data_IF_362737478157
#
_entry.id   IF_362737478157
#
_cell.length_a   1.000
_cell.length_b   1.000
_cell.length_c   1.000
_cell.angle_alpha   90.00
_cell.angle_beta   90.00
_cell.angle_gamma   90.00
#
_symmetry.space_group_name_H-M   'P 1'
#
loop_
_entity.id
_entity.type
_entity.pdbx_description
1 polymer ?
#
# COMPACT_ATOMS: atom_id res chain seq x y z
N UNK A 1 18.12 -1.43 32.11
CA UNK A 1 18.06 -1.86 31.23
C UNK A 1 17.85 -1.51 29.89
N UNK A 2 18.07 -1.28 28.95
CA UNK A 2 17.59 -0.16 27.57
C UNK A 2 17.75 -1.32 26.24
N UNK A 3 16.27 -2.10 26.35
CA UNK A 3 15.78 -2.79 25.65
C UNK A 3 16.25 -2.10 23.89
N UNK A 4 17.27 -2.53 23.10
CA UNK A 4 17.79 -2.33 21.32
C UNK A 4 16.78 -2.88 20.66
N UNK A 5 15.93 -2.35 21.21
CA UNK A 5 14.67 -2.56 19.23
C UNK A 5 15.40 -3.06 18.22
N UNK A 6 15.54 -4.82 18.19
CA UNK A 6 15.99 -5.28 17.01
C UNK A 6 15.07 -4.58 15.65
N UNK A 7 16.30 -3.83 15.15
CA UNK A 7 16.04 -3.36 13.98
C UNK A 7 16.09 -4.67 12.81
N UNK A 8 15.33 -4.88 12.80
CA UNK A 8 14.86 -6.46 11.42
C UNK A 8 15.15 -5.74 10.41
N UNK A 9 16.12 -5.90 10.01
CA UNK A 9 16.78 -5.68 8.63
C UNK A 9 15.53 -5.56 7.47
N UNK A 10 14.66 -4.47 7.09
CA UNK A 10 13.51 -4.86 6.24
C UNK A 10 14.60 -4.30 4.78
N UNK A 11 13.84 -5.83 3.91
CA UNK A 11 14.62 -6.30 2.77
C UNK A 11 14.60 -4.33 1.68
N UNK A 12 15.84 -4.78 0.76
CA UNK A 12 16.21 -3.41 -0.01
C UNK A 12 15.00 -3.26 -1.20
N UNK A 13 14.15 -3.79 -1.00
CA UNK A 13 12.66 -3.36 -1.69
C UNK A 13 11.84 -2.83 -0.53
N UNK A 14 11.64 -2.93 0.24
CA UNK A 14 11.07 -2.03 1.29
C UNK A 14 11.30 -0.66 1.51
N UNK A 15 12.75 -0.55 1.79
CA UNK A 15 13.13 0.80 2.02
C UNK A 15 13.37 1.47 0.60
N UNK A 16 13.38 0.98 -0.27
CA UNK A 16 13.16 1.71 -1.91
C UNK A 16 11.72 2.18 -2.08
N UNK A 17 10.69 1.23 -1.62
CA UNK A 17 9.08 1.61 -1.41
C UNK A 17 9.02 2.58 -0.63
N UNK A 18 9.51 2.54 1.17
CA UNK A 18 9.42 3.58 1.54
C UNK A 18 9.94 4.99 0.95
N UNK A 19 10.88 5.01 0.63
CA UNK A 19 11.50 6.36 -0.03
C UNK A 19 10.89 6.96 -1.26
N UNK A 20 10.01 6.11 -2.14
CA UNK A 20 8.73 6.24 -3.24
C UNK A 20 7.27 7.19 -2.73
N UNK A 21 7.19 6.21 -1.18
CA UNK A 21 5.99 6.99 -0.48
C UNK A 21 6.17 8.49 0.26
N UNK A 22 7.10 8.65 0.64
CA UNK A 22 7.52 9.43 1.73
C UNK A 22 7.72 10.72 0.49
N UNK A 23 8.15 10.60 -0.63
CA UNK A 23 8.37 11.64 -1.81
C UNK A 23 6.67 11.99 -2.32
N UNK A 24 6.29 11.03 -2.01
CA UNK A 24 4.87 10.95 -2.62
C UNK A 24 3.96 11.78 -1.49
N UNK A 25 3.92 11.16 -0.36
CA UNK A 25 3.39 12.38 0.61
C UNK A 25 3.34 13.57 0.60
N UNK A 26 4.92 13.84 0.55
CA UNK A 26 5.46 15.85 0.42
C UNK A 26 4.77 16.18 -0.98
N UNK A 27 4.55 14.99 -1.98
CA UNK A 27 4.28 16.11 -3.24
C UNK A 27 2.36 16.16 -3.01
N UNK A 28 1.87 15.20 -2.19
CA UNK A 28 0.37 15.06 -1.96
C UNK A 28 0.25 16.77 -0.81
N UNK A 29 1.26 17.06 -0.42
CA UNK A 29 1.27 18.01 0.80
C UNK A 29 1.44 19.37 0.30
N UNK A 30 2.62 19.10 -0.95
CA UNK A 30 2.43 20.31 -2.16
C UNK A 30 1.27 20.29 -2.96
N UNK A 31 0.28 20.22 -3.11
CA UNK A 31 -1.15 20.22 -3.74
C UNK A 31 -0.42 19.26 -5.08
N UNK A 32 0.92 18.62 -5.21
CA UNK A 32 1.39 18.15 -6.79
C UNK A 32 0.52 16.40 -6.84
N UNK A 33 -0.83 16.69 -7.07
CA UNK A 33 -1.39 15.36 -6.96
C UNK A 33 -0.59 15.09 -8.64
N UNK A 34 -0.42 15.11 -9.68
CA UNK A 34 0.18 14.69 -10.40
C UNK A 34 1.16 13.73 -10.00
N UNK A 35 2.29 14.02 -9.67
CA UNK A 35 3.41 13.49 -9.47
C UNK A 35 3.03 12.88 -8.06
N UNK A 36 2.31 12.65 -7.11
CA UNK A 36 2.20 12.15 -5.61
C UNK A 36 0.94 11.29 -6.44
N UNK A 37 0.79 11.02 -6.87
CA UNK A 37 -0.15 9.52 -7.87
C UNK A 37 0.99 8.75 -8.40
N UNK A 38 1.88 9.08 -9.21
CA UNK A 38 3.07 8.85 -9.87
C UNK A 38 4.11 8.00 -8.85
N UNK A 39 4.58 8.59 -7.84
CA UNK A 39 5.19 8.10 -6.83
C UNK A 39 4.26 7.01 -5.99
N UNK A 40 3.31 7.30 -5.53
CA UNK A 40 2.74 6.49 -4.95
C UNK A 40 2.58 4.89 -5.97
N UNK A 41 1.88 4.89 -7.44
CA UNK A 41 2.17 3.81 -7.81
C UNK A 41 3.57 3.07 -7.88
N UNK A 42 4.38 3.64 -8.07
CA UNK A 42 5.88 3.45 -7.88
C UNK A 42 6.42 2.98 -6.75
N UNK A 43 6.09 3.28 -5.44
CA UNK A 43 5.84 2.66 -4.46
C UNK A 43 5.34 1.70 -4.01
N UNK A 44 3.91 1.62 -5.15
CA UNK A 44 3.06 0.00 -4.68
C UNK A 44 4.07 -1.18 -5.49
N UNK A 45 4.85 -0.98 -6.54
CA UNK A 45 5.25 -1.85 -7.52
C UNK A 45 6.64 -2.82 -6.43
N UNK A 46 7.31 -1.69 -5.90
CA UNK A 46 8.31 -1.91 -4.89
C UNK A 46 7.77 -2.89 -3.43
N UNK A 47 6.47 -2.60 -3.09
CA UNK A 47 5.98 -3.13 -1.89
C UNK A 47 5.84 -4.64 -2.86
N UNK A 48 4.96 -4.93 -3.79
CA UNK A 48 4.73 -6.23 -4.40
C UNK A 48 5.88 -6.87 -4.60
N UNK A 49 6.79 -6.65 -4.90
CA UNK A 49 8.32 -7.55 -5.26
C UNK A 49 8.69 -7.65 -3.87
N UNK A 50 8.45 -6.85 -2.99
CA UNK A 50 8.89 -7.34 -1.31
C UNK A 50 8.01 -8.43 -0.89
N UNK A 51 6.61 -8.54 -1.21
CA UNK A 51 5.01 -9.27 -0.50
C UNK A 51 5.73 -10.74 -1.04
N UNK A 52 6.17 -10.81 -2.81
CA UNK A 52 6.62 -11.79 -3.13
C UNK A 52 7.69 -13.07 -2.47
N UNK A 53 8.40 -12.01 -1.60
CA UNK A 53 9.70 -12.57 -1.11
C UNK A 53 9.02 -13.51 -0.03
N UNK A 54 9.73 -15.22 0.05
CA UNK A 54 9.33 -16.43 1.32
C UNK A 54 9.84 -15.69 2.67
N UNK A 55 10.57 -14.90 2.53
CA UNK A 55 11.07 -14.88 3.82
C UNK A 55 10.22 -13.52 5.05
N UNK A 56 8.91 -12.76 4.12
CA UNK A 56 7.83 -12.18 5.10
C UNK A 56 7.10 -13.04 6.40
N UNK A 57 7.62 -13.02 7.64
CA UNK A 57 6.02 -13.64 8.36
C UNK A 57 4.85 -13.09 8.07
N UNK A 58 3.61 -13.58 7.89
CA UNK A 58 2.49 -13.00 8.21
C UNK A 58 1.64 -11.82 8.87
N UNK A 59 2.67 -11.64 10.02
CA UNK A 59 2.13 -10.34 10.70
C UNK A 59 3.10 -9.19 9.52
N UNK A 60 4.29 -9.52 9.18
CA UNK A 60 5.05 -8.25 8.42
C UNK A 60 4.42 -8.12 7.06
N UNK A 61 3.84 -9.28 6.27
CA UNK A 61 2.74 -9.27 5.16
C UNK A 61 1.66 -8.37 5.43
N UNK A 62 1.19 -8.82 6.41
CA UNK A 62 -0.02 -8.22 6.90
C UNK A 62 -0.17 -6.94 7.36
N UNK A 63 1.18 -5.95 7.76
CA UNK A 63 1.79 -4.93 7.89
C UNK A 63 1.78 -4.19 6.52
N UNK A 64 2.53 -4.60 5.82
CA UNK A 64 2.92 -4.54 4.43
C UNK A 64 1.39 -3.86 3.63
N UNK A 65 0.40 -5.03 3.49
CA UNK A 65 -0.66 -5.01 3.13
C UNK A 65 -1.61 -3.88 3.64
N UNK A 66 -1.76 -3.52 4.85
CA UNK A 66 -2.50 -2.53 5.29
C UNK A 66 -1.79 -1.25 4.71
N UNK A 67 -0.44 -0.97 5.00
CA UNK A 67 0.19 0.47 4.44
C UNK A 67 -0.06 0.62 2.79
N UNK A 68 0.03 -0.83 1.77
CA UNK A 68 -0.32 -0.47 1.06
C UNK A 68 -1.40 0.24 0.37
N UNK A 69 -2.57 -0.67 1.17
CA UNK A 69 -4.57 -0.39 1.04
C UNK A 69 -4.27 1.27 1.48
N UNK A 70 -3.61 1.48 2.14
CA UNK A 70 -3.67 2.77 2.76
C UNK A 70 -3.14 3.97 1.28
N UNK A 71 -1.81 3.93 1.01
CA UNK A 71 -1.74 4.34 -0.21
C UNK A 71 -2.16 4.57 -1.71
N UNK A 72 -2.68 3.51 -1.65
CA UNK A 72 -3.74 3.03 -2.89
C UNK A 72 -4.91 3.70 -2.78
N UNK A 73 -5.93 3.99 -1.64
CA UNK A 73 -6.94 4.04 -1.11
C UNK A 73 -6.39 5.68 -1.30
N UNK A 74 -5.92 6.27 -1.26
CA UNK A 74 -5.19 8.32 -1.19
C UNK A 74 -4.97 8.42 -2.42
N UNK A 75 -4.49 7.44 -3.21
CA UNK A 75 -3.92 7.83 -4.65
C UNK A 75 -5.39 7.52 -5.68
N UNK A 76 -6.14 6.74 -5.36
CA UNK A 76 -7.51 6.67 -5.98
C UNK A 76 -8.21 8.16 -5.37
N UNK A 77 -8.34 8.75 -4.32
CA UNK A 77 -8.83 9.64 -3.87
C UNK A 77 -8.38 10.85 -4.94
N UNK A 78 -7.27 10.94 -4.74
CA UNK A 78 -6.09 12.37 -5.22
C UNK A 78 -6.54 12.10 -6.76
N UNK A 79 -7.03 10.91 -7.88
CA UNK A 79 -7.39 10.86 -9.17
C UNK A 79 -8.94 10.93 -9.17
N UNK A 80 -9.59 11.59 -8.41
CA UNK A 80 -11.32 11.56 -8.47
C UNK A 80 -11.22 13.19 -8.17
N UNK A 81 -10.13 13.81 -7.69
CA UNK A 81 -9.99 15.12 -7.48
C UNK A 81 -9.12 15.82 -8.71
N UNK A 82 -7.88 14.84 -9.35
CA UNK A 82 -7.54 15.35 -10.92
C UNK A 82 -8.30 15.03 -11.78
N UNK A 83 -8.61 16.01 -12.40
CA UNK A 83 -9.51 15.71 -14.14
C UNK A 83 -8.49 14.93 -15.33
N UNK A 84 -7.70 14.06 -14.44
CA UNK A 84 -6.38 13.29 -15.25
C UNK A 84 -7.59 12.13 -15.88
N UNK A 85 -7.45 12.04 -17.14
CA UNK A 85 -8.55 11.05 -17.63
C UNK A 85 -6.75 9.80 -17.90
N UNK A 86 -6.24 9.39 -16.85
CA UNK A 86 -5.34 8.40 -17.20
C UNK A 86 -5.55 6.80 -17.33
N UNK A 87 -6.51 5.99 -17.83
CA UNK A 87 -7.02 4.93 -17.94
C UNK A 87 -6.29 4.00 -17.61
N UNK A 88 -5.09 4.02 -18.00
CA UNK A 88 -3.78 3.27 -17.56
C UNK A 88 -3.66 3.19 -16.13
N UNK A 89 -3.51 3.98 -15.62
CA UNK A 89 -3.53 4.21 -14.12
C UNK A 89 -4.56 3.92 -13.34
N UNK A 90 -5.60 3.85 -13.64
CA UNK A 90 -6.85 3.26 -13.33
C UNK A 90 -6.94 2.09 -13.33
N UNK A 91 -6.31 1.15 -14.39
CA UNK A 91 -6.18 0.05 -14.81
C UNK A 91 -4.83 -0.41 -13.86
N UNK A 92 -4.27 -0.04 -13.38
CA UNK A 92 -3.21 -0.29 -12.53
C UNK A 92 -3.34 -0.62 -11.34
N UNK A 93 -4.07 0.58 -10.55
CA UNK A 93 -4.86 0.17 -9.39
C UNK A 93 -5.72 -0.93 -9.64
N UNK A 94 -7.07 -0.99 -10.37
CA UNK A 94 -7.32 -2.14 -10.62
C UNK A 94 -6.75 -3.78 -10.36
N UNK A 95 -5.48 -3.44 -10.82
CA UNK A 95 -4.68 -4.70 -11.35
C UNK A 95 -4.35 -4.85 -9.37
N UNK A 96 -3.90 -3.74 -8.70
CA UNK A 96 -3.27 -4.17 -7.19
C UNK A 96 -4.88 -4.47 -6.51
N UNK A 97 -5.94 -3.66 -6.74
CA UNK A 97 -7.29 -4.25 -5.98
C UNK A 97 -7.57 -5.90 -6.32
N UNK A 98 -7.55 -6.40 -7.74
CA UNK A 98 -7.65 -7.56 -8.03
C UNK A 98 -6.79 -8.81 -7.17
N UNK A 99 -5.14 -8.35 -6.94
CA UNK A 99 -3.98 -9.08 -6.45
C UNK A 99 -4.72 -8.87 -4.67
N UNK A 100 -4.85 -7.76 -4.30
CA UNK A 100 -5.31 -8.17 -2.59
C UNK A 100 -6.50 -8.99 -2.58
N UNK A 101 -7.73 -8.72 -3.44
CA UNK A 101 -8.98 -9.86 -3.29
C UNK A 101 -8.04 -11.23 -3.22
N UNK A 102 -7.18 -11.25 -4.10
CA UNK A 102 -6.65 -12.80 -4.79
C UNK A 102 -5.58 -13.26 -3.76
N UNK A 103 -4.86 -12.43 -2.63
CA UNK A 103 -4.03 -12.72 -1.28
C UNK A 103 -5.51 -12.92 -0.24
N UNK A 104 -6.76 -12.15 -0.25
CA UNK A 104 -7.20 -12.99 0.83
C UNK A 104 -7.74 -14.18 0.42
N UNK A 105 -8.39 -14.49 -0.65
CA UNK A 105 -8.66 -16.04 -1.35
C UNK A 105 -7.53 -16.73 -0.68
N UNK A 106 -6.59 -16.55 -0.85
CA UNK A 106 -5.36 -17.61 -0.40
C UNK A 106 -4.90 -17.62 1.14
N UNK A 107 -5.85 -16.79 2.14
CA UNK A 107 -5.69 -16.74 3.28
C UNK A 107 -4.73 -16.67 4.37
N UNK A 108 -3.53 -15.76 4.04
CA UNK A 108 -2.76 -15.15 4.06
C UNK A 108 -3.05 -13.70 5.08
N UNK A 109 -4.36 -13.00 5.19
CA UNK A 109 -4.21 -11.68 5.77
C UNK A 109 -5.08 -11.93 6.44
N UNK A 110 -5.86 -12.95 6.96
CA UNK A 110 -7.17 -13.39 8.07
C UNK A 110 -7.35 -11.75 8.74
N UNK A 111 -6.55 -11.38 9.64
CA UNK A 111 -6.24 -10.45 10.83
C UNK A 111 -6.85 -9.30 10.32
N UNK A 112 -6.06 -8.82 9.40
CA UNK A 112 -6.35 -7.59 8.53
C UNK A 112 -6.88 -6.88 8.19
N UNK A 113 -8.20 -7.57 7.94
CA UNK A 113 -9.45 -7.77 7.14
C UNK A 113 -10.80 -7.95 8.56
N UNK A 114 -10.28 -8.15 9.40
CA UNK A 114 -10.83 -7.95 10.67
C UNK A 114 -10.79 -6.76 11.15
N UNK A 115 -9.43 -6.03 11.34
CA UNK A 115 -8.82 -4.94 11.81
C UNK A 115 -9.36 -3.97 10.61
N UNK A 116 -9.57 -3.58 9.31
CA UNK A 116 -10.10 -3.06 8.42
C UNK A 116 -11.45 -2.94 8.64
N UNK A 117 -12.13 -3.91 8.56
CA UNK A 117 -13.69 -3.93 8.72
C UNK A 117 -14.13 -3.45 9.84
N UNK A 118 -13.58 -3.49 11.25
CA UNK A 118 -13.60 -2.46 12.83
C UNK A 118 -13.24 -1.08 11.95
N UNK A 119 -12.16 -0.82 11.34
CA UNK A 119 -11.79 0.69 11.17
C UNK A 119 -12.96 1.24 9.93
N UNK A 120 -13.28 0.32 9.38
CA UNK A 120 -14.10 1.12 8.02
C UNK A 120 -15.48 1.16 7.83
N UNK A 121 -16.24 1.25 9.19
CA UNK A 121 -17.64 1.26 9.51
C UNK A 121 -18.64 0.72 8.44
N UNK A 122 -18.13 0.03 7.47
CA UNK A 122 -19.51 -0.37 6.32
C UNK A 122 -20.41 -1.78 7.45
N UNK A 123 -21.24 -1.06 7.90
CA UNK A 123 -22.97 -1.73 8.61
C UNK A 123 -22.86 -2.55 7.39
N UNK A 124 -22.84 -3.99 7.50
CA UNK A 124 -23.82 -4.96 7.06
C UNK A 124 -24.84 -4.92 7.35
N UNK A 125 -25.54 -4.48 6.08
CA UNK A 125 -27.38 -4.75 6.28
C UNK A 125 -28.10 -6.10 6.62
#
# INVERSE_FOLDING_TARGET
>A
MGARCSKKQRSNNWTKAVSFVSQACQADTCRNYSDAIKLYTKGLKYFMKSLENDRLSDSEREEMLARMKNYMDRALQLKEFTRMSKEKQKEELRKYQVFMKELEKKGRGRLLMDRLRKNNGLKTV
#
